data_IF_251220402835
#
_entry.id   IF_251220402835
#
_cell.length_a   1.000
_cell.length_b   1.000
_cell.length_c   1.000
_cell.angle_alpha   90.00
_cell.angle_beta   90.00
_cell.angle_gamma   90.00
#
_symmetry.space_group_name_H-M   'P 1'
#
loop_
_entity.id
_entity.type
_entity.pdbx_description
1 polymer ?
#
# COMPACT_ATOMS: atom_id res chain seq x y z
N UNK A 1 -75.81 -9.65 47.45
CA UNK A 1 -75.26 -7.96 47.29
C UNK A 1 -73.66 -7.73 48.36
N UNK A 2 -73.26 -7.06 47.64
CA UNK A 2 -71.89 -6.32 47.88
C UNK A 2 -70.64 -7.21 47.19
N UNK A 3 -69.71 -6.94 46.50
CA UNK A 3 -69.07 -6.84 45.38
C UNK A 3 -67.46 -6.70 46.36
N UNK A 4 -66.57 -7.78 45.80
CA UNK A 4 -65.30 -7.70 45.92
C UNK A 4 -64.61 -7.96 44.66
N UNK A 5 -63.30 -6.90 44.49
CA UNK A 5 -62.94 -6.76 43.60
C UNK A 5 -61.24 -7.12 43.84
N UNK A 6 -60.60 -7.75 42.30
CA UNK A 6 -59.57 -8.18 42.68
C UNK A 6 -58.67 -7.55 41.89
N UNK A 7 -57.36 -6.32 42.31
CA UNK A 7 -56.54 -5.84 41.43
C UNK A 7 -55.34 -6.72 41.22
N UNK A 8 -54.87 -6.82 40.75
CA UNK A 8 -53.79 -7.46 39.70
C UNK A 8 -52.08 -6.92 40.80
N UNK A 9 -51.05 -8.16 40.81
CA UNK A 9 -49.75 -7.44 41.59
C UNK A 9 -48.86 -8.21 40.19
N UNK A 10 -48.25 -6.40 39.87
CA UNK A 10 -47.08 -6.94 38.58
C UNK A 10 -45.54 -7.00 39.76
N UNK A 11 -44.74 -8.06 39.47
CA UNK A 11 -43.27 -7.84 39.56
C UNK A 11 -42.44 -8.13 38.57
N UNK A 12 -41.47 -6.64 38.61
CA UNK A 12 -40.56 -6.72 37.44
C UNK A 12 -39.25 -7.45 37.91
N UNK A 13 -39.04 -9.23 37.16
CA UNK A 13 -37.76 -9.54 37.12
C UNK A 13 -36.68 -8.57 36.56
N UNK A 14 -35.87 -7.90 37.31
CA UNK A 14 -34.59 -7.54 36.36
C UNK A 14 -33.84 -8.15 35.64
N UNK A 15 -33.40 -8.23 34.86
CA UNK A 15 -32.64 -9.00 33.50
C UNK A 15 -30.92 -8.23 33.88
N UNK A 16 -30.15 -8.09 34.56
CA UNK A 16 -29.01 -7.02 34.30
C UNK A 16 -28.35 -7.70 33.27
N UNK A 17 -27.71 -7.45 32.24
CA UNK A 17 -27.25 -7.95 31.03
C UNK A 17 -25.79 -7.09 31.63
N UNK A 18 -25.43 -7.94 32.30
CA UNK A 18 -23.82 -7.40 31.88
C UNK A 18 -22.85 -7.27 30.84
N UNK A 19 -22.93 -5.94 30.79
CA UNK A 19 -21.97 -5.29 29.50
C UNK A 19 -20.38 -5.33 30.04
N UNK A 20 -19.82 -6.96 29.39
CA UNK A 20 -18.77 -6.62 29.50
C UNK A 20 -17.92 -5.77 28.48
N UNK A 21 -17.35 -4.78 29.38
CA UNK A 21 -16.68 -3.59 28.50
C UNK A 21 -15.33 -4.05 28.67
N UNK A 22 -14.95 -4.94 27.49
CA UNK A 22 -13.81 -5.52 26.80
C UNK A 22 -12.91 -4.27 26.92
N UNK A 23 -11.73 -4.51 27.44
CA UNK A 23 -10.77 -3.04 27.74
C UNK A 23 -9.92 -3.17 26.47
N UNK A 24 -10.13 -2.02 25.82
CA UNK A 24 -9.04 -1.61 24.75
C UNK A 24 -8.01 -1.49 24.82
N UNK A 25 -7.68 -2.28 24.00
CA UNK A 25 -5.48 -2.44 24.04
C UNK A 25 -5.10 -1.24 22.77
N UNK A 26 -4.60 -0.24 23.33
CA UNK A 26 -3.86 0.45 22.51
C UNK A 26 -3.12 -0.03 21.77
N UNK A 27 -2.82 0.41 20.43
CA UNK A 27 -1.52 0.21 19.35
C UNK A 27 -0.42 0.32 20.24
N UNK A 28 0.62 -0.50 19.95
CA UNK A 28 2.02 -1.02 20.58
C UNK A 28 1.76 -1.33 21.99
N UNK A 29 0.84 -2.10 22.15
CA UNK A 29 0.55 -3.11 23.53
C UNK A 29 0.20 -1.80 24.49
N UNK A 30 0.08 -2.34 25.92
CA UNK A 30 -0.66 -2.00 27.28
C UNK A 30 0.88 -1.16 27.95
N UNK A 31 1.96 -1.14 27.72
CA UNK A 31 3.43 -0.45 28.18
C UNK A 31 2.79 1.03 27.82
N UNK A 32 2.86 1.95 28.87
CA UNK A 32 2.95 3.60 28.64
C UNK A 32 4.27 3.90 27.92
N UNK A 33 5.19 3.10 28.37
CA UNK A 33 6.51 3.80 28.11
C UNK A 33 7.46 3.23 26.62
N UNK A 34 6.48 1.98 26.36
CA UNK A 34 7.40 1.41 25.53
C UNK A 34 6.07 1.18 24.17
N UNK A 35 6.46 1.30 22.65
CA UNK A 35 5.67 1.13 22.06
C UNK A 35 6.30 -0.43 21.20
N UNK A 36 5.39 -1.96 21.22
CA UNK A 36 5.57 -2.99 20.50
C UNK A 36 5.36 -2.93 19.04
N UNK A 37 6.17 -2.95 17.77
CA UNK A 37 5.39 -3.31 16.85
C UNK A 37 4.58 -4.53 16.76
N UNK A 38 5.08 -5.09 17.52
CA UNK A 38 4.07 -6.71 16.99
C UNK A 38 2.35 -6.55 17.11
N UNK A 39 2.15 -5.58 18.93
CA UNK A 39 1.23 -5.56 19.10
C UNK A 39 0.16 -4.27 18.33
N UNK A 40 0.04 -4.73 16.69
CA UNK A 40 -0.65 -3.59 15.54
C UNK A 40 -0.65 -4.39 14.28
N UNK A 41 -2.50 -3.39 14.12
CA UNK A 41 -2.84 -3.86 12.31
C UNK A 41 -1.98 -3.22 11.47
N UNK A 42 -1.38 -4.06 10.54
CA UNK A 42 -0.60 -3.01 9.39
C UNK A 42 -1.59 -4.06 8.05
N UNK A 43 -1.78 -3.02 7.19
CA UNK A 43 -1.80 -3.27 5.55
C UNK A 43 -1.25 -3.94 5.28
N UNK A 44 -1.36 -5.15 4.36
CA UNK A 44 -0.46 -6.23 3.71
C UNK A 44 -0.61 -6.20 2.54
N UNK A 45 -2.00 -5.68 2.01
CA UNK A 45 -2.48 -5.91 0.60
C UNK A 45 -3.94 -5.18 0.61
N UNK A 46 -4.36 -4.55 -0.96
CA UNK A 46 -4.82 -4.08 -1.32
C UNK A 46 -5.99 -5.26 -1.95
N UNK A 47 -7.03 -5.92 -1.35
CA UNK A 47 -8.17 -6.51 -2.08
C UNK A 47 -8.22 -6.92 -3.22
N UNK A 48 -8.32 -5.65 -4.03
CA UNK A 48 -8.55 -5.49 -5.70
C UNK A 48 -7.84 -6.10 -6.28
N UNK A 49 -6.25 -6.03 -5.61
CA UNK A 49 -5.02 -6.80 -6.45
C UNK A 49 -4.75 -8.30 -5.72
N UNK A 50 -5.75 -9.01 -4.77
CA UNK A 50 -5.40 -10.50 -4.69
C UNK A 50 -6.11 -11.09 -5.46
N UNK A 51 -5.77 -12.22 -5.79
CA UNK A 51 -6.65 -13.45 -6.76
C UNK A 51 -6.96 -14.02 -5.57
N UNK A 52 -8.48 -14.64 -5.64
CA UNK A 52 -9.07 -15.43 -4.59
C UNK A 52 -8.75 -17.41 -4.84
N UNK A 53 -8.12 -17.33 -6.01
CA UNK A 53 -7.80 -18.82 -6.51
C UNK A 53 -6.52 -18.94 -5.92
N UNK A 54 -5.35 -18.55 -5.77
CA UNK A 54 -4.31 -18.48 -5.31
C UNK A 54 -3.64 -17.96 -4.33
N UNK A 55 -2.93 -18.46 -3.40
CA UNK A 55 -2.40 -17.57 -2.37
C UNK A 55 -1.13 -17.23 -2.40
N UNK A 56 -0.79 -15.77 -1.98
CA UNK A 56 -0.16 -14.41 -2.35
C UNK A 56 1.06 -14.37 -1.38
N UNK A 57 2.68 -14.28 -1.48
CA UNK A 57 3.05 -14.08 -0.04
C UNK A 57 3.29 -12.48 0.23
N UNK A 58 3.80 -12.62 1.25
CA UNK A 58 3.63 -10.96 1.46
C UNK A 58 5.13 -11.13 3.13
N UNK A 59 5.87 -10.81 3.07
CA UNK A 59 6.64 -10.45 4.31
C UNK A 59 6.11 -9.12 5.38
N UNK A 60 6.15 -9.38 6.54
CA UNK A 60 5.90 -8.58 7.79
C UNK A 60 6.59 -8.68 8.78
N UNK A 61 7.65 -7.60 9.00
CA UNK A 61 8.26 -7.52 9.99
C UNK A 61 9.30 -8.62 10.25
N UNK A 62 9.95 -8.68 9.33
CA UNK A 62 10.56 -10.19 8.36
C UNK A 62 10.58 -11.49 8.31
N UNK A 63 9.21 -11.36 9.13
CA UNK A 63 8.16 -13.10 9.08
C UNK A 63 7.44 -13.08 7.74
N UNK A 64 7.64 -14.28 6.83
CA UNK A 64 7.24 -14.73 5.63
C UNK A 64 5.85 -15.33 6.09
N UNK A 65 4.84 -14.78 5.42
CA UNK A 65 3.49 -15.15 5.34
C UNK A 65 2.68 -15.37 4.50
N UNK A 66 1.87 -15.80 4.09
CA UNK A 66 1.07 -16.64 3.01
C UNK A 66 -0.32 -16.18 3.46
N UNK A 67 -0.98 -15.06 2.51
CA UNK A 67 -2.58 -14.60 2.33
C UNK A 67 -3.33 -15.14 1.42
N UNK A 68 -3.99 -15.85 1.92
CA UNK A 68 -5.06 -16.71 0.75
C UNK A 68 -6.75 -16.32 1.46
N UNK A 69 -7.28 -16.80 -0.05
CA UNK A 69 -8.99 -16.67 0.37
C UNK A 69 -9.65 -18.27 0.92
N UNK A 70 -10.15 -18.33 2.21
CA UNK A 70 -10.90 -19.49 2.75
C UNK A 70 -12.39 -19.29 2.43
N UNK A 71 -12.76 -20.09 1.16
CA UNK A 71 -13.86 -20.14 0.77
C UNK A 71 -14.82 -20.73 1.08
N UNK A 72 -14.58 -21.30 2.35
CA UNK A 72 -15.66 -21.38 3.23
C UNK A 72 -16.38 -20.56 4.29
N UNK A 73 -15.30 -19.81 4.81
CA UNK A 73 -15.57 -18.79 5.62
C UNK A 73 -15.57 -16.95 5.23
N UNK A 74 -15.07 -17.82 3.72
CA UNK A 74 -15.58 -16.61 2.82
C UNK A 74 -14.33 -15.13 3.16
N UNK A 75 -14.11 -15.58 3.46
CA UNK A 75 -12.73 -14.33 3.97
C UNK A 75 -11.71 -14.64 4.18
N UNK A 76 -10.30 -13.51 3.71
CA UNK A 76 -8.85 -13.32 3.77
C UNK A 76 -8.36 -14.15 5.20
N UNK A 77 -7.30 -15.11 4.89
CA UNK A 77 -6.36 -15.40 5.91
C UNK A 77 -4.83 -15.05 5.48
N UNK A 78 -4.83 -15.05 6.72
CA UNK A 78 -2.96 -15.22 6.80
C UNK A 78 -1.59 -16.15 7.80
N UNK A 79 -1.08 -17.03 7.16
CA UNK A 79 -0.39 -18.09 7.94
C UNK A 79 0.87 -16.98 8.09
N UNK A 80 1.74 -17.68 8.62
CA UNK A 80 3.07 -18.05 9.04
C UNK A 80 3.31 -18.84 7.85
N UNK A 81 4.38 -18.85 6.39
CA UNK A 81 4.51 -18.92 5.79
C UNK A 81 5.41 -20.59 5.68
N UNK A 82 4.97 -20.86 6.15
CA UNK A 82 5.85 -22.28 6.68
C UNK A 82 5.52 -23.64 7.07
N UNK A 83 5.04 -24.63 6.21
CA UNK A 83 4.37 -25.79 6.58
C UNK A 83 5.03 -26.71 7.70
N UNK A 84 4.52 -27.17 9.08
CA UNK A 84 5.02 -27.35 9.88
C UNK A 84 5.64 -29.06 9.55
N UNK A 85 5.28 -29.57 8.71
CA UNK A 85 5.81 -30.74 8.15
C UNK A 85 7.09 -30.94 7.57
N UNK A 86 8.06 -30.02 6.41
CA UNK A 86 9.41 -30.12 6.08
C UNK A 86 9.51 -28.31 5.94
N UNK A 87 8.92 -27.72 6.36
CA UNK A 87 9.22 -25.94 6.19
C UNK A 87 8.61 -25.41 4.93
N UNK A 88 8.13 -26.35 3.91
CA UNK A 88 7.99 -25.72 2.40
C UNK A 88 7.17 -24.43 2.54
N UNK A 89 7.54 -23.48 1.57
CA UNK A 89 6.74 -22.00 1.54
C UNK A 89 5.22 -22.71 1.13
N UNK A 90 4.04 -22.59 2.41
CA UNK A 90 2.71 -22.55 1.68
C UNK A 90 2.14 -21.76 0.51
N UNK A 91 2.21 -20.62 0.42
CA UNK A 91 2.47 -19.93 -0.17
C UNK A 91 2.99 -19.75 -2.18
N UNK A 92 3.67 -21.19 -2.35
CA UNK A 92 3.92 -21.63 -3.37
C UNK A 92 2.62 -23.20 -3.54
N UNK A 93 1.79 -22.90 -2.64
CA UNK A 93 1.17 -23.81 -2.43
C UNK A 93 -0.36 -23.47 -3.36
N UNK A 94 -1.24 -24.24 -3.36
CA UNK A 94 -2.72 -24.29 -3.90
C UNK A 94 -4.06 -23.93 -2.80
N UNK A 95 -5.17 -23.47 -3.13
CA UNK A 95 -6.36 -23.68 -2.88
C UNK A 95 -6.84 -25.20 -3.44
N UNK A 96 -7.55 -26.43 -2.35
CA UNK A 96 -7.51 -27.59 -2.99
C UNK A 96 -9.32 -27.48 -3.21
N UNK A 97 -9.63 -28.54 -3.80
CA UNK A 97 -11.21 -28.54 -5.01
C UNK A 97 -11.92 -28.77 -2.97
N UNK A 98 -11.35 -28.63 -1.71
CA UNK A 98 -12.00 -28.83 -0.26
C UNK A 98 -11.87 -27.30 -0.20
N UNK A 99 -11.50 -26.62 -0.56
CA UNK A 99 -11.16 -24.97 0.15
C UNK A 99 -10.08 -24.66 1.35
N UNK A 100 -9.05 -25.56 0.77
CA UNK A 100 -7.89 -25.79 2.12
C UNK A 100 -6.96 -25.38 1.50
N UNK A 101 -5.78 -24.76 2.59
CA UNK A 101 -4.19 -24.31 2.01
C UNK A 101 -3.86 -25.39 1.95
N UNK A 102 -3.46 -25.97 0.58
CA UNK A 102 -2.56 -27.53 0.10
C UNK A 102 -1.33 -26.89 0.00
N UNK A 103 -0.43 -27.33 0.97
CA UNK A 103 1.13 -27.76 0.58
C UNK A 103 1.28 -28.62 -0.63
N UNK A 104 2.24 -27.48 -1.56
CA UNK A 104 3.04 -27.94 -2.60
C UNK A 104 3.57 -29.48 -2.39
N UNK A 105 4.22 -29.46 -1.36
CA UNK A 105 5.66 -30.92 -1.46
C UNK A 105 5.08 -31.71 -1.10
N UNK A 106 4.24 -32.23 0.41
CA UNK A 106 3.17 -33.56 0.34
C UNK A 106 1.77 -33.37 0.40
N UNK A 107 1.00 -32.55 0.23
CA UNK A 107 -0.16 -32.23 0.25
C UNK A 107 -1.15 -31.97 1.65
N UNK A 108 -0.16 -31.78 2.54
CA UNK A 108 -0.64 -31.48 3.91
C UNK A 108 -1.93 -30.11 3.48
N UNK A 109 -2.99 -30.25 4.54
CA UNK A 109 -3.99 -29.39 4.07
C UNK A 109 -4.58 -28.47 5.35
N UNK A 110 -4.61 -27.12 5.03
CA UNK A 110 -4.58 -26.80 6.45
C UNK A 110 -6.24 -26.15 6.48
N UNK A 111 -7.17 -25.60 7.26
CA UNK A 111 -8.04 -24.84 7.29
C UNK A 111 -7.87 -23.99 7.46
N UNK A 112 -8.88 -22.93 7.60
CA UNK A 112 -8.93 -21.11 8.25
C UNK A 112 -8.17 -20.92 9.50
N UNK A 113 -8.75 -21.92 10.47
CA UNK A 113 -7.82 -21.03 11.39
C UNK A 113 -6.33 -22.25 11.83
N UNK A 114 -5.56 -22.62 10.63
CA UNK A 114 -4.49 -22.90 10.55
C UNK A 114 -4.45 -24.59 11.54
N UNK A 115 -5.20 -25.28 11.57
CA UNK A 115 -5.63 -26.70 11.53
C UNK A 115 -5.00 -27.46 10.71
N UNK A 116 -4.61 -28.47 11.07
CA UNK A 116 -4.24 -29.60 9.69
C UNK A 116 -5.38 -30.07 9.71
N UNK A 117 -5.96 -30.51 8.37
CA UNK A 117 -7.45 -30.87 8.19
C UNK A 117 -7.27 -32.26 7.11
N UNK A 118 -5.81 -32.11 6.81
CA UNK A 118 -5.67 -33.96 5.51
C UNK A 118 -4.20 -33.70 5.65
N UNK A 119 -3.92 -35.06 5.94
CA UNK A 119 -2.64 -36.04 5.74
C UNK A 119 -2.98 -36.43 4.72
N UNK A 120 -2.35 -36.60 3.30
CA UNK A 120 -2.81 -37.33 2.39
C UNK A 120 -1.96 -39.42 2.72
N UNK A 121 -0.55 -39.02 3.63
CA UNK A 121 0.44 -39.58 3.36
C UNK A 121 0.07 -40.64 4.43
N UNK A 122 -1.04 -40.53 5.18
CA UNK A 122 -1.01 -41.42 6.89
C UNK A 122 -2.11 -42.20 6.13
N UNK A 123 -1.88 -43.44 7.14
CA UNK A 123 -3.14 -44.99 6.91
C UNK A 123 -4.56 -44.06 7.15
N UNK A 124 -5.62 -45.08 7.04
CA UNK A 124 -6.73 -44.91 7.22
C UNK A 124 -7.21 -45.40 8.89
N UNK A 125 -7.79 -44.51 9.58
CA UNK A 125 -8.11 -44.11 10.78
C UNK A 125 -6.38 -43.59 11.53
N UNK A 126 -5.98 -43.39 10.73
CA UNK A 126 -4.21 -42.39 11.18
C UNK A 126 -5.13 -41.04 12.27
N UNK A 127 -4.50 -40.41 13.05
CA UNK A 127 -4.54 -39.35 13.52
C UNK A 127 -3.75 -38.27 13.44
N UNK A 128 -2.82 -38.04 12.86
CA UNK A 128 -1.54 -37.41 12.97
C UNK A 128 -1.99 -36.01 12.76
N UNK A 129 -3.02 -34.89 12.10
CA UNK A 129 -3.47 -34.11 12.05
C UNK A 129 -3.64 -33.72 13.32
N UNK A 130 -4.82 -34.53 14.44
CA UNK A 130 -5.06 -34.09 15.42
C UNK A 130 -3.90 -33.49 16.71
N UNK A 131 -2.53 -33.88 16.34
CA UNK A 131 -1.29 -32.61 16.99
C UNK A 131 -1.42 -31.77 17.01
N UNK A 132 -0.89 -30.59 18.10
CA UNK A 132 -0.62 -29.35 17.31
C UNK A 132 0.17 -28.91 16.84
N UNK A 133 1.11 -30.17 16.76
CA UNK A 133 2.82 -29.90 15.84
C UNK A 133 2.51 -30.26 14.21
N UNK A 134 0.98 -30.51 14.08
CA UNK A 134 0.77 -30.40 12.71
C UNK A 134 0.07 -29.05 12.32
N UNK A 135 -0.40 -27.99 12.70
CA UNK A 135 -0.80 -26.99 12.78
C UNK A 135 0.23 -25.92 12.36
N UNK A 136 -0.76 -25.23 11.22
CA UNK A 136 0.46 -23.83 10.92
C UNK A 136 0.01 -22.42 11.73
N UNK A 137 0.93 -21.68 12.03
CA UNK A 137 0.58 -20.75 12.98
C UNK A 137 -0.25 -19.54 11.94
N UNK A 138 -1.53 -19.41 12.45
CA UNK A 138 -2.64 -18.55 11.81
C UNK A 138 -2.49 -16.78 12.22
N UNK A 139 -2.23 -16.17 11.85
CA UNK A 139 -2.38 -14.28 12.15
C UNK A 139 -3.95 -14.30 12.03
N UNK A 140 -3.92 -13.25 12.95
CA UNK A 140 -5.30 -12.27 12.59
C UNK A 140 -5.94 -11.27 11.46
N UNK A 141 -6.73 -11.64 10.67
CA UNK A 141 -6.59 -10.72 9.49
C UNK A 141 -8.33 -9.89 9.59
N UNK A 142 -8.05 -8.29 8.97
CA UNK A 142 -9.65 -8.55 9.15
C UNK A 142 -9.46 -7.22 7.68
N UNK A 143 -10.37 -7.03 6.92
CA UNK A 143 -10.61 -5.99 5.78
C UNK A 143 -11.14 -4.71 6.12
N UNK A 144 -10.54 -3.80 5.45
CA UNK A 144 -11.13 -2.19 6.83
C UNK A 144 -10.70 -0.96 5.03
N UNK A 145 -11.53 -0.54 4.93
CA UNK A 145 -11.62 0.31 3.57
C UNK A 145 -10.50 -0.06 2.25
N UNK A 146 -11.03 -1.19 1.87
CA UNK A 146 -10.37 -2.02 0.60
C UNK A 146 -8.67 -2.42 0.94
N UNK A 147 -8.24 -2.05 2.33
CA UNK A 147 -7.64 -3.49 2.49
C UNK A 147 -7.50 -4.33 3.30
N UNK A 148 -6.27 -5.26 3.36
CA UNK A 148 -6.42 -6.39 3.67
C UNK A 148 -5.21 -6.34 5.55
N UNK A 149 -5.90 -6.09 6.33
CA UNK A 149 -4.76 -5.85 7.65
C UNK A 149 -4.29 -7.42 8.46
N UNK A 150 -3.32 -7.37 8.67
CA UNK A 150 -2.74 -8.36 9.78
C UNK A 150 -2.17 -8.04 10.97
N UNK A 151 -3.07 -8.63 11.30
CA UNK A 151 -2.55 -8.35 13.41
C UNK A 151 -0.90 -9.14 13.41
N UNK A 152 0.41 -8.43 13.94
CA UNK A 152 1.09 -9.45 13.68
C UNK A 152 1.90 -9.73 15.31
N UNK A 153 0.92 -9.22 16.53
CA UNK A 153 1.04 -9.66 17.70
C UNK A 153 0.26 -11.19 18.12
N UNK A 154 -0.03 -11.22 19.29
CA UNK A 154 -1.06 -11.98 19.67
C UNK A 154 -2.44 -12.26 19.51
N UNK A 155 -3.03 -13.23 18.75
CA UNK A 155 -4.24 -12.98 18.39
C UNK A 155 -5.79 -12.83 19.45
N UNK A 156 -5.50 -12.75 20.46
CA UNK A 156 -6.05 -12.76 22.00
C UNK A 156 -6.42 -10.98 21.80
N UNK A 157 -5.21 -10.32 21.52
CA UNK A 157 -5.05 -8.82 21.66
C UNK A 157 -5.75 -8.12 20.40
N UNK A 158 -5.72 -8.64 19.40
CA UNK A 158 -6.06 -8.69 18.19
C UNK A 158 -7.49 -7.65 17.76
N UNK A 159 -8.32 -8.73 18.77
CA UNK A 159 -9.65 -7.81 18.66
C UNK A 159 -10.56 -6.94 19.75
N UNK A 160 -9.17 -6.65 20.85
CA UNK A 160 -9.06 -5.40 21.47
C UNK A 160 -8.54 -4.76 21.23
N UNK A 161 -7.55 -4.68 19.83
CA UNK A 161 -6.54 -3.19 19.49
C UNK A 161 -7.23 -2.95 18.50
N UNK A 162 -7.64 -1.43 17.92
CA UNK A 162 -8.57 -0.55 17.17
C UNK A 162 -7.74 -0.67 15.65
N UNK A 163 -8.16 -1.01 14.22
CA UNK A 163 -7.50 -1.00 13.42
C UNK A 163 -7.24 0.48 13.08
N UNK A 164 -5.87 1.25 12.50
CA UNK A 164 -5.92 2.03 12.38
C UNK A 164 -6.39 2.34 11.34
N UNK A 165 -7.45 3.39 10.83
CA UNK A 165 -8.17 3.87 9.41
C UNK A 165 -8.16 5.53 9.33
N UNK A 166 -8.99 5.71 8.31
CA UNK A 166 -9.41 7.05 8.54
C UNK A 166 -10.78 7.61 8.59
N UNK A 167 -10.93 7.45 9.64
CA UNK A 167 -12.40 7.44 10.04
C UNK A 167 -13.45 8.47 9.11
N UNK A 168 -13.40 9.47 9.11
CA UNK A 168 -13.40 10.37 7.76
C UNK A 168 -14.12 9.57 6.39
N UNK A 169 -13.20 8.31 6.04
CA UNK A 169 -13.97 7.84 4.83
C UNK A 169 -15.21 6.94 5.22
N UNK A 170 -15.31 6.53 6.37
CA UNK A 170 -16.19 5.24 6.89
C UNK A 170 -17.59 6.16 7.02
N UNK A 171 -17.10 7.16 7.66
CA UNK A 171 -18.46 8.43 8.23
C UNK A 171 -19.52 8.82 6.75
N UNK A 172 -18.31 8.73 5.30
CA UNK A 172 -18.53 9.75 4.17
C UNK A 172 -18.67 8.66 3.33
N UNK A 173 -18.83 7.64 3.18
CA UNK A 173 -17.87 5.97 1.80
C UNK A 173 -18.27 6.92 0.60
N UNK A 174 -19.71 7.41 0.45
CA UNK A 174 -20.70 7.41 -0.99
C UNK A 174 -19.69 8.98 -1.72
N UNK A 175 -19.31 10.03 -0.55
CA UNK A 175 -18.68 10.92 -1.11
C UNK A 175 -17.23 11.32 -1.86
N UNK A 176 -16.55 10.12 -1.03
CA UNK A 176 -15.13 9.87 -1.71
C UNK A 176 -14.97 9.51 -2.96
N UNK A 177 -13.90 9.74 -3.63
CA UNK A 177 -13.42 9.28 -5.08
C UNK A 177 -11.62 9.00 -4.35
N UNK A 178 -11.39 7.57 -4.12
CA UNK A 178 -10.10 7.54 -4.16
C UNK A 178 -9.51 6.74 -5.34
N UNK A 179 -7.85 7.15 -5.29
CA UNK A 179 -6.35 6.73 -5.80
C UNK A 179 -6.25 6.38 -5.09
N UNK A 180 -5.84 4.69 -5.55
CA UNK A 180 -5.20 4.00 -4.39
C UNK A 180 -3.78 3.40 -5.44
N UNK A 181 -2.54 3.29 -4.46
CA UNK A 181 -1.67 2.51 -5.11
C UNK A 181 -0.74 2.28 -3.87
N UNK A 182 0.17 1.22 -4.01
CA UNK A 182 1.49 0.90 -3.13
C UNK A 182 2.52 0.74 -4.35
N UNK A 183 3.45 0.61 -3.72
CA UNK A 183 5.03 0.29 -3.26
C UNK A 183 6.23 -0.03 -2.77
N UNK A 184 6.67 -1.12 -2.88
CA UNK A 184 7.39 -1.49 -2.09
C UNK A 184 8.94 -1.06 -2.60
N UNK A 185 9.10 -0.40 -0.84
CA UNK A 185 10.21 0.86 -1.04
C UNK A 185 11.66 0.43 -0.34
N UNK A 186 12.89 0.70 -0.91
CA UNK A 186 13.75 0.41 -0.29
C UNK A 186 15.03 1.16 0.52
N UNK A 187 13.87 1.26 2.23
CA UNK A 187 14.04 2.07 3.04
C UNK A 187 13.17 1.62 4.06
N UNK A 188 13.14 2.10 5.36
CA UNK A 188 12.80 1.91 6.77
C UNK A 188 11.11 2.54 6.52
N UNK A 189 10.47 2.23 7.04
CA UNK A 189 9.24 2.59 7.32
C UNK A 189 8.73 3.77 8.11
N UNK A 190 9.75 4.03 9.19
CA UNK A 190 10.04 5.23 9.53
C UNK A 190 10.84 6.12 8.64
N UNK A 191 11.54 5.97 7.95
CA UNK A 191 11.93 6.96 7.02
C UNK A 191 11.03 7.50 5.99
N UNK A 192 9.90 6.27 5.56
CA UNK A 192 9.24 7.10 4.92
C UNK A 192 8.10 8.04 5.76
N UNK A 193 7.73 7.59 6.96
CA UNK A 193 6.92 8.56 7.98
C UNK A 193 7.50 9.11 7.97
N UNK A 194 8.86 9.64 7.92
CA UNK A 194 9.78 11.03 8.05
C UNK A 194 9.71 12.21 6.90
N UNK A 195 9.48 11.20 5.76
CA UNK A 195 9.32 11.88 4.20
C UNK A 195 7.87 12.34 4.21
N UNK A 196 7.08 11.98 4.56
CA UNK A 196 5.35 11.83 3.98
C UNK A 196 4.87 13.15 5.19
N UNK A 197 5.50 12.90 6.18
CA UNK A 197 4.91 14.15 7.42
C UNK A 197 5.82 15.61 6.95
N UNK A 198 6.85 15.63 6.53
CA UNK A 198 7.39 16.72 5.63
C UNK A 198 7.01 17.20 4.85
N UNK A 199 6.04 17.94 4.43
CA UNK A 199 5.31 18.80 3.66
C UNK A 199 6.30 19.95 2.58
N UNK A 200 7.70 20.25 3.17
CA UNK A 200 8.71 21.27 2.74
C UNK A 200 9.03 20.90 1.45
N UNK A 201 9.32 19.69 1.30
CA UNK A 201 10.39 19.34 0.11
C UNK A 201 9.28 19.13 -1.31
N UNK A 202 8.01 19.17 -1.28
CA UNK A 202 7.24 19.05 -1.90
C UNK A 202 7.29 19.75 -3.25
N UNK A 203 7.49 21.13 -3.18
CA UNK A 203 7.78 22.32 -4.13
C UNK A 203 9.04 22.11 -5.01
N UNK A 204 10.07 20.75 -4.37
CA UNK A 204 11.21 21.35 -5.11
C UNK A 204 11.69 19.72 -5.42
N UNK A 205 11.54 18.85 -4.62
CA UNK A 205 11.20 17.27 -4.96
C UNK A 205 10.38 17.02 -6.04
N UNK A 206 9.61 17.43 -5.88
CA UNK A 206 8.43 17.29 -7.41
C UNK A 206 8.32 18.09 -8.01
N UNK A 207 9.28 18.93 -8.31
CA UNK A 207 8.89 19.97 -9.26
C UNK A 207 8.96 19.43 -10.68
N UNK A 208 7.92 20.21 -11.82
CA UNK A 208 7.58 19.71 -12.20
C UNK A 208 6.75 18.54 -12.48
N UNK A 209 6.22 17.80 -11.14
CA UNK A 209 5.43 16.81 -11.20
C UNK A 209 3.93 17.11 -10.48
N UNK A 210 3.85 16.88 -8.88
CA UNK A 210 2.64 17.48 -8.29
C UNK A 210 3.09 19.05 -7.62
N UNK A 211 4.42 19.30 -7.84
CA UNK A 211 5.23 20.33 -6.94
C UNK A 211 5.00 21.40 -8.16
N UNK A 212 5.43 22.98 -7.32
CA UNK A 212 6.07 23.92 -8.64
C UNK A 212 7.35 24.27 -7.45
N UNK A 213 8.39 24.80 -7.15
CA UNK A 213 8.99 25.68 -6.61
C UNK A 213 9.05 27.36 -6.42
N UNK A 214 8.23 27.85 -7.54
CA UNK A 214 7.55 28.78 -7.52
C UNK A 214 6.88 29.00 -6.17
N UNK A 215 5.79 28.14 -5.84
CA UNK A 215 5.06 28.24 -4.86
C UNK A 215 5.59 27.71 -3.71
N UNK A 216 6.88 27.92 -3.19
CA UNK A 216 7.38 27.83 -2.11
C UNK A 216 6.94 28.73 -1.30
N UNK A 217 6.45 28.65 0.18
CA UNK A 217 6.09 29.45 1.14
C UNK A 217 6.98 29.13 2.66
N UNK A 218 6.81 29.96 3.18
CA UNK A 218 7.05 29.78 4.94
C UNK A 218 6.34 28.46 5.18
N UNK A 219 7.07 27.69 5.90
CA UNK A 219 5.81 26.47 6.77
C UNK A 219 5.78 26.36 7.93
N UNK A 220 5.03 26.52 8.99
CA UNK A 220 4.57 27.67 10.22
C UNK A 220 3.89 26.16 10.86
N UNK A 221 4.63 24.99 11.20
CA UNK A 221 4.16 24.09 11.73
C UNK A 221 3.79 23.41 13.69
N UNK A 222 2.88 23.39 13.42
CA UNK A 222 2.57 23.24 14.98
C UNK A 222 2.29 21.91 15.59
N UNK A 223 2.36 21.63 17.08
CA UNK A 223 2.08 20.32 17.36
C UNK A 223 0.89 20.45 18.29
N UNK A 224 -0.28 19.85 18.24
CA UNK A 224 -1.70 20.38 18.38
C UNK A 224 -2.01 19.17 19.87
N UNK A 225 -1.35 18.29 19.34
CA UNK A 225 -1.08 17.17 20.18
C UNK A 225 -0.66 16.04 19.91
N UNK A 226 -0.01 14.87 20.89
CA UNK A 226 1.05 14.18 21.06
C UNK A 226 1.23 13.17 22.03
N UNK A 227 1.37 11.90 21.76
CA UNK A 227 1.17 10.70 23.23
C UNK A 227 1.99 9.36 22.04
N UNK A 228 1.63 8.13 22.94
CA UNK A 228 2.17 6.85 22.34
C UNK A 228 1.43 6.56 21.30
N UNK A 229 0.12 7.11 21.11
CA UNK A 229 -0.61 6.97 19.79
C UNK A 229 -0.47 7.51 18.53
N UNK A 230 0.60 8.09 18.76
CA UNK A 230 1.04 9.35 17.55
C UNK A 230 0.62 10.69 17.59
N UNK A 231 0.50 11.56 16.65
CA UNK A 231 1.03 12.88 16.89
C UNK A 231 -0.81 13.90 15.83
N UNK A 232 -0.87 14.82 16.49
CA UNK A 232 -1.82 16.01 15.67
C UNK A 232 -1.23 16.99 15.30
N UNK A 233 -1.15 17.14 13.80
CA UNK A 233 -0.36 18.86 14.09
C UNK A 233 -1.18 19.50 12.86
N UNK A 234 -0.89 21.04 12.75
CA UNK A 234 -1.36 21.59 12.15
C UNK A 234 -0.44 23.20 11.27
N UNK A 235 -0.55 23.29 9.81
CA UNK A 235 -0.21 24.12 9.23
C UNK A 235 -1.16 25.23 8.58
N UNK A 236 -1.18 26.51 9.63
CA UNK A 236 -2.29 26.86 9.28
C UNK A 236 -2.48 27.60 7.50
N UNK A 237 -1.41 28.40 7.21
CA UNK A 237 -1.40 29.10 6.01
C UNK A 237 -1.39 27.84 4.96
N UNK A 238 -0.82 26.42 5.22
CA UNK A 238 -1.37 25.41 4.71
C UNK A 238 -0.71 25.40 2.95
N UNK A 239 -0.92 24.47 2.10
CA UNK A 239 0.31 24.70 1.00
C UNK A 239 0.09 25.44 -0.27
N UNK A 240 0.68 25.89 -1.09
CA UNK A 240 0.99 27.09 -2.37
C UNK A 240 0.13 28.57 -1.69
N UNK A 241 0.83 28.79 -0.29
CA UNK A 241 0.90 30.34 -0.20
C UNK A 241 -0.99 30.42 -0.24
N UNK A 242 -1.20 29.76 0.88
CA UNK A 242 -2.70 29.87 1.17
C UNK A 242 -3.55 29.54 -0.03
N UNK A 243 -3.46 29.24 -0.93
CA UNK A 243 -4.40 29.23 -2.17
C UNK A 243 -5.04 27.57 -1.69
N UNK A 244 -4.44 26.68 -0.80
CA UNK A 244 -5.36 25.61 -0.89
C UNK A 244 -6.20 25.28 0.72
N UNK A 245 -6.11 26.37 1.46
CA UNK A 245 -5.89 26.74 2.92
C UNK A 245 -5.59 25.71 3.66
N UNK A 246 -5.89 25.57 5.19
CA UNK A 246 -5.37 25.36 5.92
C UNK A 246 -5.09 23.25 6.20
N UNK A 247 -3.87 23.30 6.19
CA UNK A 247 -3.69 21.72 6.32
C UNK A 247 -3.56 21.04 7.92
N UNK A 248 -4.10 19.92 8.22
CA UNK A 248 -4.64 19.56 9.29
C UNK A 248 -3.13 17.79 8.79
N UNK A 249 -2.55 17.48 10.04
CA UNK A 249 -2.03 16.54 9.76
C UNK A 249 -1.92 15.45 11.01
N UNK A 250 -2.35 14.24 10.74
CA UNK A 250 -2.26 13.37 11.42
C UNK A 250 -1.60 12.19 11.72
N UNK A 251 -0.62 12.02 12.86
CA UNK A 251 0.26 10.73 12.64
C UNK A 251 -0.76 9.68 13.65
N UNK A 252 -0.89 8.48 13.21
CA UNK A 252 -1.35 7.25 14.20
C UNK A 252 0.08 6.17 13.70
N UNK A 253 0.66 6.12 15.31
CA UNK A 253 1.62 5.41 15.30
C UNK A 253 1.25 3.78 14.75
N UNK A 254 1.95 2.82 14.29
CA UNK A 254 3.48 3.38 14.01
C UNK A 254 3.42 3.93 12.60
N UNK A 255 2.36 3.43 11.44
CA UNK A 255 3.17 3.62 10.21
C UNK A 255 1.74 4.21 9.10
N UNK A 256 0.63 4.83 9.88
CA UNK A 256 -0.43 5.67 9.49
C UNK A 256 -0.15 7.09 9.10
N UNK A 257 -0.36 8.07 8.29
CA UNK A 257 -0.29 9.74 8.39
C UNK A 257 -1.39 10.03 7.29
N UNK A 258 -1.88 10.88 7.79
CA UNK A 258 -2.93 11.79 6.31
C UNK A 258 -2.78 13.52 7.09
N UNK A 259 -3.08 13.92 5.91
CA UNK A 259 -3.16 15.68 5.81
C UNK A 259 -4.27 15.43 4.94
N UNK A 260 -5.18 16.34 5.61
CA UNK A 260 -6.47 16.80 5.66
C UNK A 260 -6.34 18.55 4.58
N UNK A 261 -6.75 18.77 3.62
CA UNK A 261 -7.16 20.11 3.29
C UNK A 261 -8.35 20.29 2.26
N UNK A 262 -8.81 20.99 2.76
CA UNK A 262 -9.91 21.92 2.01
C UNK A 262 -9.70 23.00 1.44
N UNK A 263 -10.11 23.15 -0.06
CA UNK A 263 -9.65 23.80 -1.04
C UNK A 263 -10.95 24.75 -1.22
N UNK A 264 -11.34 26.12 -1.39
CA UNK A 264 -12.41 26.60 -1.94
C UNK A 264 -12.70 26.48 -3.35
N UNK A 265 -11.30 26.08 -3.92
CA UNK A 265 -11.01 25.63 -5.67
C UNK A 265 -11.55 23.89 -6.16
N UNK A 266 -10.69 23.51 -4.85
CA UNK A 266 -10.35 21.58 -5.09
C UNK A 266 -11.57 21.11 -4.66
N UNK A 267 -12.25 21.51 -3.59
CA UNK A 267 -13.04 20.77 -2.98
C UNK A 267 -12.01 20.01 -1.54
N UNK A 268 -12.30 19.36 -0.99
CA UNK A 268 -11.68 18.48 0.02
C UNK A 268 -11.15 17.01 -0.27
N UNK A 269 -9.62 17.13 0.05
CA UNK A 269 -8.55 15.95 -0.58
C UNK A 269 -8.08 15.56 0.93
N UNK A 270 -7.29 14.39 0.41
CA UNK A 270 -6.35 13.74 1.78
C UNK A 270 -5.70 13.15 0.86
N UNK A 271 -4.40 12.91 1.69
CA UNK A 271 -3.11 12.24 1.31
C UNK A 271 -3.13 11.60 2.27
N UNK A 272 -3.23 9.88 2.13
CA UNK A 272 -3.48 8.93 3.04
C UNK A 272 -2.38 8.32 3.03
N UNK A 273 -1.50 7.75 4.12
CA UNK A 273 -0.05 6.72 3.95
C UNK A 273 0.16 5.92 4.56
N UNK A 274 0.08 4.72 4.53
CA UNK A 274 0.41 3.56 5.87
C UNK A 274 2.11 3.07 4.98
N UNK A 275 2.65 2.88 6.01
CA UNK A 275 4.12 2.51 6.07
C UNK A 275 4.00 0.97 6.64
N UNK A 276 4.27 0.10 5.96
CA UNK A 276 4.24 -1.52 6.48
C UNK A 276 5.32 -1.69 6.45
N UNK A 277 6.43 -2.19 7.68
CA UNK A 277 7.70 -2.41 7.32
C UNK A 277 7.63 -4.22 7.07
N UNK A 278 8.72 -4.70 6.05
CA UNK A 278 8.92 -5.83 5.62
C UNK A 278 9.89 -5.85 6.14
N UNK A 279 11.33 -5.81 5.93
CA UNK A 279 12.40 -6.01 6.79
C UNK A 279 13.71 -4.46 6.81
N UNK A 280 14.44 -4.95 7.38
CA UNK A 280 15.68 -3.20 7.82
C UNK A 280 15.97 -2.91 6.24
N UNK A 281 15.57 -1.92 6.51
CA UNK A 281 15.47 -1.02 4.92
C UNK A 281 14.89 -1.28 4.24
N UNK A 282 13.49 -2.20 4.35
CA UNK A 282 12.55 -2.00 3.02
C UNK A 282 11.10 -2.49 3.54
N UNK A 283 10.03 -1.42 3.06
CA UNK A 283 8.95 -1.23 3.77
C UNK A 283 8.10 -1.09 2.62
N UNK A 284 6.67 -1.60 2.92
CA UNK A 284 5.44 -1.37 1.18
C UNK A 284 4.99 0.19 2.50
N UNK A 285 4.83 0.59 0.96
CA UNK A 285 3.63 2.07 1.23
C UNK A 285 2.52 1.79 0.68
N UNK A 286 1.38 1.84 1.39
CA UNK A 286 -0.03 2.28 0.78
C UNK A 286 -0.70 3.80 0.80
N UNK A 287 -0.67 4.34 -0.77
CA UNK A 287 -1.05 5.49 -0.75
C UNK A 287 -2.51 5.87 -1.12
N UNK A 288 -3.36 6.88 -0.58
CA UNK A 288 -4.79 6.78 -1.19
C UNK A 288 -4.83 8.45 -1.27
N UNK A 289 -5.60 8.77 -2.21
CA UNK A 289 -5.79 9.93 -2.42
C UNK A 289 -7.24 10.49 -2.72
N UNK A 290 -8.13 10.50 -1.55
CA UNK A 290 -9.66 10.44 -1.57
C UNK A 290 -9.42 12.01 -1.73
N UNK A 291 -10.76 11.94 -2.79
CA UNK A 291 -10.86 13.29 -3.38
C UNK A 291 -12.81 14.14 -3.27
N UNK A 292 -13.16 14.71 -2.48
CA UNK A 292 -14.43 15.13 -2.50
C UNK A 292 -14.39 16.38 -3.34
N UNK A 293 -15.30 16.05 -4.29
CA UNK A 293 -14.93 17.25 -5.44
C UNK A 293 -16.48 18.25 -5.23
N UNK A 294 -16.73 19.67 -5.44
CA UNK A 294 -17.60 20.48 -5.67
C UNK A 294 -18.44 20.16 -6.61
N UNK A 295 -17.83 19.51 -7.70
CA UNK A 295 -18.63 19.14 -9.00
C UNK A 295 -18.53 17.44 -9.08
N UNK A 296 -19.45 17.34 -9.75
CA UNK A 296 -19.13 16.02 -10.48
C UNK A 296 -18.73 15.21 -11.36
N UNK A 297 -18.17 16.59 -12.09
CA UNK A 297 -17.86 16.24 -13.35
C UNK A 297 -15.70 15.74 -13.52
N UNK A 298 -15.38 16.07 -12.14
CA UNK A 298 -14.01 15.79 -11.84
C UNK A 298 -13.79 13.99 -11.83
N UNK A 299 -15.08 13.89 -10.76
CA UNK A 299 -15.03 12.69 -10.21
C UNK A 299 -15.80 11.49 -11.14
N UNK A 300 -16.48 11.79 -12.12
CA UNK A 300 -16.40 10.94 -13.64
C UNK A 300 -15.13 10.69 -14.21
N UNK A 301 -13.96 12.17 -15.10
CA UNK A 301 -13.19 11.69 -15.13
C UNK A 301 -12.20 10.53 -14.89
N UNK A 302 -11.78 10.75 -13.27
CA UNK A 302 -11.24 9.94 -12.63
C UNK A 302 -12.24 8.57 -12.56
N UNK A 303 -12.88 8.36 -12.11
CA UNK A 303 -13.83 6.93 -12.29
C UNK A 303 -13.55 5.96 -13.67
N UNK A 304 -13.71 6.73 -14.67
CA UNK A 304 -12.90 6.21 -16.20
C UNK A 304 -11.69 5.94 -16.38
N UNK A 305 -10.94 6.56 -15.37
CA UNK A 305 -9.75 6.84 -15.74
C UNK A 305 -8.85 4.88 -15.56
N UNK A 306 -7.97 3.92 -16.15
CA UNK A 306 -7.77 3.07 -15.43
C UNK A 306 -6.83 3.14 -14.54
N UNK A 307 -7.09 2.10 -13.42
CA UNK A 307 -6.32 2.42 -12.29
C UNK A 307 -4.63 2.46 -12.94
N UNK A 308 -4.03 1.61 -13.59
CA UNK A 308 -2.83 1.25 -14.11
C UNK A 308 -1.95 3.08 -14.87
N UNK A 309 -3.19 3.76 -15.36
CA UNK A 309 -2.38 4.83 -15.98
C UNK A 309 -2.18 5.89 -14.75
N UNK A 310 -3.17 5.99 -13.93
CA UNK A 310 -2.68 6.66 -12.78
C UNK A 310 -0.93 6.28 -11.78
N UNK A 311 -1.57 5.05 -11.47
CA UNK A 311 -0.21 4.00 -11.27
C UNK A 311 1.10 4.62 -11.37
N UNK A 312 0.88 4.82 -13.22
CA UNK A 312 2.28 5.20 -13.95
C UNK A 312 3.10 5.85 -13.38
N UNK A 313 1.72 7.45 -13.04
CA UNK A 313 2.19 8.72 -12.95
C UNK A 313 2.86 8.81 -11.09
N UNK A 314 1.81 8.04 -10.12
CA UNK A 314 2.38 7.93 -8.60
C UNK A 314 3.22 7.26 -8.64
N UNK A 315 4.09 6.39 -9.04
CA UNK A 315 4.76 5.61 -9.34
C UNK A 315 6.01 6.71 -9.28
N UNK A 316 6.32 7.67 -10.60
CA UNK A 316 6.79 8.40 -10.63
C UNK A 316 6.81 9.90 -9.97
N UNK A 317 6.08 9.95 -9.03
CA UNK A 317 6.58 10.75 -7.72
C UNK A 317 6.92 10.30 -6.65
N UNK A 318 7.42 8.86 -6.60
CA UNK A 318 7.62 8.07 -5.01
C UNK A 318 9.35 7.81 -5.35
N UNK A 319 9.66 7.54 -6.68
CA UNK A 319 10.83 7.59 -7.17
C UNK A 319 11.62 8.74 -7.65
N UNK A 320 10.73 9.86 -7.40
CA UNK A 320 11.92 11.21 -7.33
C UNK A 320 12.23 11.14 -6.27
N UNK A 321 11.59 10.74 -4.71
CA UNK A 321 12.09 10.85 -3.39
C UNK A 321 13.23 9.55 -3.33
N UNK A 322 12.50 8.26 -3.50
CA UNK A 322 13.68 7.47 -3.49
C UNK A 322 15.08 7.05 -3.37
N UNK A 323 15.51 7.88 -4.04
CA UNK A 323 17.19 7.47 -4.59
C UNK A 323 17.86 8.07 -3.45
N UNK A 324 17.40 9.79 -2.47
CA UNK A 324 18.16 9.69 -1.70
C UNK A 324 17.71 9.81 -0.21
N UNK A 325 16.38 9.17 -0.50
CA UNK A 325 15.87 8.27 0.92
C UNK A 325 16.43 7.33 1.26
N UNK A 326 16.84 6.26 0.36
CA UNK A 326 18.02 5.27 1.03
C UNK A 326 18.98 5.63 0.95
N UNK A 327 19.98 6.39 0.59
CA UNK A 327 21.03 6.70 1.16
C UNK A 327 20.94 7.79 2.71
N UNK A 328 20.13 8.51 2.46
CA UNK A 328 19.80 9.51 3.70
C UNK A 328 20.05 8.45 5.13
N UNK A 329 18.83 7.38 5.06
CA UNK A 329 18.41 6.46 6.16
C UNK A 329 19.81 5.92 6.59
N UNK A 330 20.76 5.64 5.55
CA UNK A 330 22.11 4.81 5.87
C UNK A 330 23.31 5.76 6.10
N UNK A 331 23.14 7.23 6.24
CA UNK A 331 24.31 7.75 6.78
C UNK A 331 23.55 8.62 8.38
N UNK A 332 22.20 7.92 8.59
CA UNK A 332 21.56 8.29 9.74
C UNK A 332 21.64 7.31 10.53
N UNK A 333 22.06 6.19 10.12
CA UNK A 333 22.87 4.87 10.61
C UNK A 333 24.07 4.88 11.36
N UNK A 334 24.82 5.21 10.38
CA UNK A 334 26.22 5.88 10.59
C UNK A 334 26.43 6.53 11.52
N UNK A 335 25.58 7.78 11.85
CA UNK A 335 25.69 8.88 12.68
C UNK A 335 25.39 8.46 14.05
N UNK A 336 24.39 7.27 14.12
CA UNK A 336 24.18 6.64 15.71
C UNK A 336 22.44 7.07 15.52
N UNK A 337 21.92 6.22 14.70
CA UNK A 337 20.36 6.58 14.08
C UNK A 337 19.18 7.06 14.89
N UNK A 338 18.38 7.07 15.42
CA UNK A 338 17.38 7.92 15.79
C UNK A 338 18.04 8.44 17.56
N UNK A 339 18.73 8.24 18.00
CA UNK A 339 19.06 8.31 19.23
C UNK A 339 19.99 9.64 19.11
N UNK A 340 20.84 10.04 17.66
CA UNK A 340 21.72 10.70 17.80
C UNK A 340 20.93 11.83 16.77
N UNK A 341 20.06 11.56 16.47
CA UNK A 341 19.52 12.42 14.81
C UNK A 341 19.86 14.00 14.98
N UNK A 342 19.63 14.54 16.50
CA UNK A 342 19.96 15.96 16.44
C UNK A 342 21.44 16.61 16.27
N UNK A 343 22.03 15.63 15.87
CA UNK A 343 23.27 15.52 15.84
C UNK A 343 23.47 15.47 14.09
N UNK A 344 22.94 14.46 13.92
CA UNK A 344 23.30 13.82 12.51
C UNK A 344 22.51 15.18 11.99
N UNK A 345 21.11 15.32 12.04
CA UNK A 345 20.25 16.62 11.29
C UNK A 345 20.29 17.99 11.88
N UNK A 346 20.24 18.63 11.08
CA UNK A 346 20.06 20.09 11.32
C UNK A 346 18.92 20.77 11.46
N UNK A 347 18.09 20.90 11.96
CA UNK A 347 16.68 21.20 11.91
C UNK A 347 15.77 22.48 12.55
N UNK A 348 16.54 23.63 11.92
CA UNK A 348 16.79 25.26 12.62
C UNK A 348 14.98 25.24 12.69
N UNK A 349 14.26 24.94 11.55
CA UNK A 349 12.96 25.80 11.47
C UNK A 349 11.80 25.13 11.92
N UNK A 350 10.73 25.73 11.64
CA UNK A 350 9.43 25.26 11.76
C UNK A 350 8.73 24.54 11.23
N UNK A 351 9.45 24.84 10.06
CA UNK A 351 8.86 23.15 8.76
C UNK A 351 9.62 22.15 9.20
N UNK A 352 10.29 21.97 10.33
CA UNK A 352 10.95 20.24 10.77
C UNK A 352 10.25 20.09 11.78
N UNK A 353 9.43 20.77 11.75
CA UNK A 353 8.83 20.37 13.56
C UNK A 353 7.96 18.85 13.57
N UNK A 354 7.72 18.42 12.65
CA UNK A 354 6.90 16.85 12.38
C UNK A 354 7.87 16.01 12.31
N UNK A 355 8.97 16.34 11.33
CA UNK A 355 10.34 15.32 11.63
C UNK A 355 11.04 15.50 13.52
N UNK A 356 11.27 16.13 14.00
CA UNK A 356 11.51 16.71 14.97
C UNK A 356 10.56 15.94 15.93
N UNK A 357 9.52 15.80 15.87
CA UNK A 357 8.39 15.35 17.04
C UNK A 357 8.48 13.91 16.82
N UNK A 358 8.27 13.35 15.26
CA UNK A 358 8.32 11.87 14.87
C UNK A 358 9.65 11.35 15.57
N UNK A 359 11.09 11.65 15.38
CA UNK A 359 12.31 11.07 16.08
C UNK A 359 12.29 11.00 17.34
N UNK A 360 11.52 12.38 17.98
CA UNK A 360 11.50 12.64 19.57
C UNK A 360 10.52 11.40 20.43
N UNK A 361 9.21 11.19 19.12
CA UNK A 361 8.49 9.91 19.76
C UNK A 361 9.27 8.49 19.68
N UNK A 362 9.86 8.38 18.38
CA UNK A 362 10.45 7.06 18.00
C UNK A 362 11.63 6.77 19.15
N UNK A 363 12.39 8.04 19.90
CA UNK A 363 13.31 7.68 21.25
C UNK A 363 12.53 7.71 22.46
N UNK A 364 11.38 8.43 22.67
CA UNK A 364 10.51 8.12 23.85
C UNK A 364 9.97 7.04 24.40
N UNK A 365 9.59 6.39 22.98
CA UNK A 365 8.67 4.89 22.92
C UNK A 365 9.14 3.81 22.49
N UNK A 366 11.14 4.20 22.69
CA UNK A 366 12.19 2.87 22.24
C UNK A 366 11.67 2.08 21.14
N UNK A 367 11.36 2.85 19.85
CA UNK A 367 10.61 2.15 18.87
C UNK A 367 12.30 1.72 17.85
N UNK A 368 12.38 0.48 17.79
CA UNK A 368 13.03 -0.26 16.65
C UNK A 368 12.10 -1.26 16.05
N UNK A 369 11.31 -1.56 14.87
CA UNK A 369 11.12 -2.77 14.69
C UNK A 369 12.25 -4.10 14.30
N UNK A 370 13.67 -3.61 14.12
CA UNK A 370 14.30 -4.53 13.58
C UNK A 370 15.15 -3.87 14.66
N UNK A 371 15.23 -4.37 16.36
CA UNK A 371 16.29 -4.59 17.04
C UNK A 371 17.47 -5.51 16.43
N UNK A 372 18.90 -5.31 16.67
CA UNK A 372 19.89 -5.50 16.52
C UNK A 372 20.53 -5.87 14.67
N UNK A 373 19.35 -5.66 13.70
CA UNK A 373 19.87 -5.66 12.43
C UNK A 373 20.40 -3.86 12.09
N UNK A 374 20.77 -4.01 11.12
CA UNK A 374 21.71 -3.20 10.34
C UNK A 374 20.93 -3.23 8.99
N UNK A 375 21.31 -1.73 8.31
CA UNK A 375 20.59 -1.68 7.23
C UNK A 375 21.85 -2.50 6.43
N UNK A 376 20.81 -3.43 4.75
CA UNK A 376 22.02 -3.63 3.85
C UNK A 376 22.86 -2.86 3.12
N UNK A 377 23.70 -3.35 2.48
CA UNK A 377 24.85 -2.03 1.22
C UNK A 377 23.50 -1.76 0.39
N UNK A 378 24.40 -0.46 0.47
CA UNK A 378 23.35 0.56 -0.81
C UNK A 378 23.39 0.02 -2.23
N UNK A 379 21.74 0.01 -2.98
CA UNK A 379 21.18 -0.57 -4.03
C UNK A 379 22.02 0.27 -4.60
N UNK A 380 22.59 -0.39 -6.29
CA UNK A 380 22.60 0.56 -7.62
C UNK A 380 21.18 1.18 -7.93
N UNK A 381 21.62 2.75 -8.58
CA UNK A 381 19.99 3.38 -9.01
C UNK A 381 19.12 2.52 -9.95
N UNK A 382 20.19 1.30 -10.63
CA UNK A 382 18.72 0.89 -11.39
C UNK A 382 17.34 0.03 -10.55
N UNK A 383 18.28 -0.61 -9.56
CA UNK A 383 17.51 -1.44 -8.44
C UNK A 383 16.52 -0.79 -7.65
N UNK A 384 16.80 0.64 -7.49
CA UNK A 384 16.06 1.97 -7.01
C UNK A 384 15.02 2.40 -8.11
N UNK A 385 15.19 1.89 -9.20
CA UNK A 385 14.30 2.33 -9.92
C UNK A 385 13.95 1.16 -10.52
N UNK A 386 13.88 0.15 -10.06
CA UNK A 386 12.93 -1.11 -10.34
C UNK A 386 11.34 -0.74 -10.03
N UNK A 387 10.55 -0.26 -11.08
CA UNK A 387 9.11 -0.70 -11.09
C UNK A 387 8.27 -2.01 -10.99
N UNK A 388 9.24 -3.48 -11.70
CA UNK A 388 8.20 -4.46 -12.48
C UNK A 388 8.35 -4.92 -10.90
N UNK A 389 9.25 -5.10 -10.34
CA UNK A 389 9.54 -5.86 -8.60
C UNK A 389 8.86 -5.38 -7.57
N UNK A 390 8.56 -3.83 -7.31
CA UNK A 390 8.35 -3.01 -6.27
C UNK A 390 6.67 -2.86 -6.63
N UNK A 391 6.16 -3.15 -7.95
CA UNK A 391 4.49 -2.53 -8.08
C UNK A 391 4.19 -3.44 -9.10
N UNK A 392 4.79 -3.45 -10.25
CA UNK A 392 3.83 -3.85 -11.62
C UNK A 392 3.41 -5.51 -11.21
N UNK A 393 4.32 -6.06 -11.04
CA UNK A 393 3.99 -7.67 -10.92
C UNK A 393 2.92 -8.25 -9.95
N UNK A 394 3.23 -6.85 -8.70
CA UNK A 394 1.74 -7.36 -7.50
C UNK A 394 1.04 -6.51 -7.69
N UNK A 395 0.58 -5.76 -8.86
CA UNK A 395 -0.35 -4.85 -8.66
C UNK A 395 -1.55 -5.94 -10.02
N UNK A 396 -2.72 -5.77 -9.67
CA UNK A 396 -3.63 -6.49 -10.90
C UNK A 396 -3.81 -5.90 -11.79
N UNK A 397 -4.01 -4.74 -11.46
CA UNK A 397 -4.04 -3.77 -12.83
C UNK A 397 -2.90 -3.44 -13.69
N UNK A 398 -1.99 -3.39 -12.68
CA UNK A 398 -0.91 -2.83 -14.10
C UNK A 398 -0.08 -4.09 -14.36
N UNK A 399 0.05 -5.43 -13.93
CA UNK A 399 0.46 -6.47 -14.59
C UNK A 399 -0.94 -7.23 -15.53
N UNK A 400 -1.96 -6.86 -15.43
CA UNK A 400 -2.95 -6.97 -16.58
C UNK A 400 -2.64 -5.87 -17.75
N UNK A 401 -2.51 -4.79 -17.51
CA UNK A 401 -2.32 -3.55 -18.49
C UNK A 401 -1.14 -3.74 -18.83
N UNK A 402 0.26 -4.05 -19.08
CA UNK A 402 1.10 -5.03 -19.25
C UNK A 402 0.86 -5.93 -20.43
N UNK A 403 0.55 -7.07 -19.60
CA UNK A 403 -0.10 -8.47 -20.56
C UNK A 403 -0.59 -7.87 -22.09
N UNK A 404 -1.93 -7.01 -21.47
CA UNK A 404 -3.03 -6.64 -22.56
C UNK A 404 -1.95 -5.82 -23.50
N UNK A 405 -0.90 -4.66 -23.31
CA UNK A 405 0.03 -3.71 -23.73
C UNK A 405 0.99 -4.50 -24.92
N UNK A 406 1.29 -5.86 -24.30
CA UNK A 406 2.47 -6.94 -24.94
C UNK A 406 1.52 -7.08 -26.10
N UNK A 407 0.43 -8.18 -25.97
CA UNK A 407 -0.04 -9.03 -26.94
C UNK A 407 -0.99 -7.97 -28.17
N UNK A 408 -0.77 -6.98 -27.63
CA UNK A 408 -1.10 -5.60 -28.45
C UNK A 408 -0.14 -5.09 -29.12
N UNK A 409 0.80 -4.87 -28.98
CA UNK A 409 2.21 -4.66 -29.72
C UNK A 409 2.54 -5.56 -30.37
N UNK A 410 2.69 -6.70 -30.05
CA UNK A 410 2.74 -8.16 -31.27
C UNK A 410 2.04 -8.26 -32.10
N UNK A 411 0.22 -8.32 -31.67
CA UNK A 411 -0.44 -7.86 -32.59
C UNK A 411 -0.49 -7.11 -34.20
N UNK A 412 0.36 -5.70 -33.52
CA UNK A 412 0.86 -4.55 -34.39
C UNK A 412 1.99 -4.62 -34.90
N UNK A 413 2.85 -5.16 -34.91
CA UNK A 413 4.22 -5.99 -35.16
C UNK A 413 3.60 -6.92 -36.45
N UNK A 414 2.58 -8.10 -36.16
CA UNK A 414 2.16 -8.73 -37.12
C UNK A 414 1.29 -8.31 -38.19
N UNK A 415 0.76 -7.32 -38.16
CA UNK A 415 -0.35 -6.82 -39.32
C UNK A 415 0.87 -5.88 -39.91
N UNK A 416 1.22 -4.80 -38.99
CA UNK A 416 2.73 -3.58 -40.23
C UNK A 416 3.22 -4.87 -40.90
N UNK A 417 4.18 -6.14 -40.48
CA UNK A 417 4.91 -6.78 -40.56
C UNK A 417 3.89 -7.26 -42.23
N UNK A 418 2.45 -7.86 -41.94
CA UNK A 418 2.44 -9.02 -43.29
C UNK A 418 2.06 -8.15 -44.15
N UNK A 419 1.73 -6.21 -43.48
CA UNK A 419 1.46 -5.16 -44.75
C UNK A 419 2.57 -4.92 -45.66
N UNK A 420 3.66 -4.77 -45.10
CA UNK A 420 4.81 -4.64 -45.55
C UNK A 420 5.24 -5.93 -46.56
N UNK A 421 5.29 -6.80 -45.83
CA UNK A 421 5.20 -8.36 -47.41
C UNK A 421 4.36 -7.87 -48.37
N UNK A 422 3.03 -8.32 -47.94
CA UNK A 422 1.82 -8.27 -48.99
C UNK A 422 2.02 -7.16 -50.09
N UNK A 423 1.75 -6.03 -49.38
CA UNK A 423 1.84 -4.72 -50.37
C UNK A 423 2.76 -4.58 -52.03
N UNK A 424 4.10 -4.89 -51.24
CA UNK A 424 5.08 -5.26 -52.97
C UNK A 424 4.91 -6.82 -53.66
N UNK A 425 3.82 -7.65 -53.02
CA UNK A 425 3.28 -8.82 -53.63
C UNK A 425 2.30 -8.97 -54.80
N UNK A 426 1.16 -8.17 -54.04
CA UNK A 426 -0.16 -7.27 -54.11
C UNK A 426 0.40 -6.43 -55.91
N UNK A 427 1.07 -5.43 -55.72
CA UNK A 427 1.96 -4.51 -56.42
C UNK A 427 2.57 -5.80 -58.28
N UNK A 428 2.86 -6.62 -58.03
CA UNK A 428 3.84 -7.58 -58.59
C UNK A 428 2.10 -8.19 -59.41
N UNK A 429 1.24 -8.87 -58.64
CA UNK A 429 -0.20 -9.58 -59.60
C UNK A 429 -1.12 -8.67 -59.83
N UNK A 430 -1.69 -7.58 -59.20
CA UNK A 430 -2.75 -6.93 -59.79
C UNK A 430 -1.90 -5.25 -60.27
N UNK A 431 -2.64 -4.58 -60.78
CA UNK A 431 -2.72 -2.92 -60.77
C UNK A 431 -3.36 -2.58 -59.75
N UNK A 432 -2.47 -1.66 -58.76
CA UNK A 432 -2.55 -1.29 -57.71
C UNK A 432 -2.27 0.25 -58.07
N UNK A 433 -3.68 0.76 -57.78
CA UNK A 433 -2.98 2.30 -57.69
C UNK A 433 -2.61 3.23 -56.93
N UNK A 434 -1.60 4.22 -57.67
CA UNK A 434 -0.94 5.01 -56.53
C UNK A 434 -1.26 5.26 -55.10
N UNK A 435 -2.78 5.55 -55.27
CA UNK A 435 -3.37 6.27 -54.20
C UNK A 435 -3.15 4.93 -52.90
N UNK A 436 -3.92 3.69 -53.60
CA UNK A 436 -3.95 2.60 -52.67
C UNK A 436 -2.57 2.16 -52.03
N UNK A 437 -1.44 2.47 -52.78
CA UNK A 437 -0.06 2.14 -52.45
C UNK A 437 0.18 2.88 -51.17
N UNK A 438 -0.19 4.83 -51.53
CA UNK A 438 0.29 5.66 -50.35
C UNK A 438 -0.37 5.07 -49.52
N UNK A 439 -1.78 4.76 -49.53
CA UNK A 439 -2.59 4.57 -48.29
C UNK A 439 -1.77 3.40 -47.08
N UNK A 440 -1.52 2.77 -47.84
CA UNK A 440 -0.34 1.16 -47.39
C UNK A 440 0.92 1.32 -46.69
N UNK A 441 1.56 2.14 -47.16
CA UNK A 441 2.64 2.62 -47.08
C UNK A 441 2.46 3.77 -45.69
N UNK A 442 1.42 4.58 -45.53
CA UNK A 442 1.19 4.77 -44.73
C UNK A 442 0.23 3.90 -43.51
N UNK A 443 -0.22 3.39 -43.67
CA UNK A 443 -0.58 2.22 -42.88
C UNK A 443 0.25 1.40 -42.08
N UNK A 444 1.45 1.13 -43.00
CA UNK A 444 2.75 0.48 -42.20
C UNK A 444 3.95 1.86 -41.30
N UNK A 445 3.68 2.79 -41.70
CA UNK A 445 4.56 3.84 -41.07
C UNK A 445 3.57 4.36 -39.82
N UNK A 446 2.59 4.48 -39.97
CA UNK A 446 1.75 4.49 -38.58
C UNK A 446 1.57 3.23 -37.73
N UNK A 447 1.62 2.25 -38.28
CA UNK A 447 2.07 1.09 -37.14
C UNK A 447 3.07 0.85 -36.58
N UNK A 448 4.43 1.31 -37.44
CA UNK A 448 5.37 1.06 -36.45
C UNK A 448 5.46 2.23 -35.98
N UNK A 449 5.13 3.59 -36.05
CA UNK A 449 4.86 4.47 -35.40
C UNK A 449 4.54 3.76 -33.75
N UNK A 450 3.30 3.56 -33.84
CA UNK A 450 2.27 3.24 -32.69
C UNK A 450 3.10 1.35 -32.33
N UNK A 451 3.45 0.84 -32.63
CA UNK A 451 4.30 -0.33 -31.80
C UNK A 451 5.42 0.58 -31.44
N UNK A 452 6.29 1.47 -31.93
CA UNK A 452 7.02 1.99 -31.10
C UNK A 452 7.33 2.72 -29.75
N UNK A 453 5.72 3.65 -29.92
CA UNK A 453 5.06 4.25 -28.99
C UNK A 453 4.52 3.54 -27.75
N UNK A 454 4.33 2.13 -28.32
CA UNK A 454 3.46 1.10 -27.21
C UNK A 454 4.71 0.92 -26.48
N UNK A 455 6.10 0.35 -26.89
CA UNK A 455 7.47 -0.18 -26.32
C UNK A 455 7.65 1.39 -25.65
N UNK A 456 7.68 2.37 -25.65
CA UNK A 456 7.68 3.35 -24.80
C UNK A 456 7.05 3.30 -23.38
N UNK A 457 5.67 2.94 -23.84
CA UNK A 457 4.67 2.72 -22.72
C UNK A 457 5.24 1.75 -21.77
N UNK A 458 5.41 0.40 -22.05
CA UNK A 458 5.54 -0.80 -21.63
C UNK A 458 6.93 -0.53 -21.14
N UNK A 459 8.14 0.00 -21.04
CA UNK A 459 9.12 0.36 -20.63
C UNK A 459 8.94 1.11 -18.88
N UNK A 460 7.80 2.03 -19.19
CA UNK A 460 6.98 2.34 -18.20
C UNK A 460 6.48 1.39 -16.92
N UNK A 461 6.09 0.27 -17.78
CA UNK A 461 5.85 -1.09 -16.58
C UNK A 461 7.00 -1.72 -15.40
N UNK A 462 8.59 -1.12 -16.42
CA UNK A 462 9.89 -2.14 -15.54
C UNK A 462 10.46 -0.74 -14.73
N UNK A 463 10.61 0.31 -15.04
CA UNK A 463 11.36 0.73 -14.84
C UNK A 463 11.53 2.33 -14.73
N UNK A 464 11.90 3.14 -13.46
CA UNK A 464 11.77 4.55 -13.36
C UNK A 464 12.21 5.33 -14.34
N UNK A 465 12.22 7.11 -13.91
CA UNK A 465 12.73 8.35 -14.94
C UNK A 465 14.02 7.74 -14.57
N UNK A 466 15.34 7.81 -15.06
CA UNK A 466 16.40 7.97 -14.49
C UNK A 466 17.21 9.58 -14.43
N UNK A 467 16.45 10.31 -14.68
CA UNK A 467 16.48 11.90 -14.62
C UNK A 467 15.04 12.80 -14.22
N UNK A 468 14.80 12.67 -12.41
CA UNK A 468 14.01 13.33 -12.45
C UNK A 468 13.96 14.44 -12.97
N UNK A 469 12.11 15.20 -13.14
CA UNK A 469 12.07 16.59 -13.43
C UNK A 469 12.27 17.62 -12.80
N UNK A 470 12.91 17.93 -11.98
CA UNK A 470 12.88 18.60 -11.12
C UNK A 470 14.91 19.08 -11.82
N UNK A 471 15.54 17.86 -12.56
CA UNK A 471 16.80 18.73 -12.70
C UNK A 471 16.54 19.20 -13.79
N UNK A 472 15.54 19.19 -14.98
CA UNK A 472 16.19 19.84 -15.90
C UNK A 472 15.80 21.09 -15.89
N UNK A 473 16.78 21.99 -16.67
CA UNK A 473 17.35 23.32 -16.76
C UNK A 473 15.13 23.70 -16.83
N UNK A 474 15.27 25.05 -16.52
CA UNK A 474 13.93 25.66 -16.48
C UNK A 474 13.72 25.69 -18.06
N UNK A 475 12.88 25.98 -18.81
CA UNK A 475 12.85 26.47 -19.87
C UNK A 475 12.55 27.79 -20.22
N UNK A 476 13.60 28.25 -20.43
CA UNK A 476 13.59 30.32 -20.64
C UNK A 476 12.33 30.01 -21.43
N UNK A 477 11.32 31.07 -20.82
CA UNK A 477 10.06 31.51 -21.69
C UNK A 477 10.34 32.49 -22.11
#
# INVERSE_FOLDING_TARGET
>A
MSNSILKSEDSPLAVTSQTQVTEDIPAGGIDPDCFDWHEVWYPVHYIEDLDKSQPTRFTLLEQDIVLWWDNKEQMWRAFVDRCPHRLAPLSEGRINEAGLLECPYHGWAFSGTGKCDRIPQQEEGGKAEVSQRACVTSLPTTVRQGLLFVYAGSSENAAKTKVPIVDILDEEKDAWICLNTFRDLPYDALTLMENVLDSSHIPYTHHGTVGNRANVSTVELEIVESGKWGFKGTWAAGPRKGTLGKQDTIFIAPGLMWHDLTSKQFGRTLTVVYATPIRKGECRLFARFPFKFNSKLPGLFLKLTPRWYSHIGQNSVLEDDQIFLHHQERYLEQRGGSANFTKAFYLPTKADMFVFQLRSWVNQYSIDPFSGRTLPPPLPKEALLDRYHSHTKKCASCSTALINLQRLQLGIAAVTALAWVLLPLLTLIYEVDTIAISFAILAVISGAGIWFGLGKLERRFYQGRSVPPRNFPEKIQ
#
